data_IF_505306305923
#
_entry.id   IF_505306305923
#
_cell.length_a   1.000
_cell.length_b   1.000
_cell.length_c   1.000
_cell.angle_alpha   90.00
_cell.angle_beta   90.00
_cell.angle_gamma   90.00
#
_symmetry.space_group_name_H-M   'P 1'
#
loop_
_entity.id
_entity.type
_entity.pdbx_description
1 polymer ?
#
# COMPACT_ATOMS: atom_id res chain seq x y z
N UNK A 1 14.81 -1.94 -3.30
CA UNK A 1 15.44 -0.90 -4.18
C UNK A 1 14.15 -0.01 -4.34
N UNK A 2 14.33 0.67 -5.29
CA UNK A 2 13.42 1.83 -6.16
C UNK A 2 11.91 0.88 -6.67
N UNK A 3 10.96 1.22 -6.63
CA UNK A 3 9.83 0.91 -7.94
C UNK A 3 10.29 1.69 -9.25
N UNK A 4 10.04 0.49 -10.39
CA UNK A 4 10.64 1.08 -11.56
C UNK A 4 9.56 1.97 -12.33
N UNK A 5 8.55 2.38 -11.87
CA UNK A 5 7.58 3.52 -11.64
C UNK A 5 8.34 5.16 -11.56
N UNK A 6 9.16 4.89 -10.17
CA UNK A 6 9.78 5.97 -10.26
C UNK A 6 10.51 6.65 -11.78
N UNK A 7 11.21 5.72 -12.58
CA UNK A 7 11.68 6.17 -13.37
C UNK A 7 11.43 5.54 -15.18
N UNK A 8 9.94 5.51 -14.76
CA UNK A 8 9.21 5.09 -16.06
C UNK A 8 7.78 6.09 -16.20
N UNK A 9 7.58 6.29 -15.06
CA UNK A 9 6.02 7.50 -15.25
C UNK A 9 6.48 8.63 -15.73
N UNK A 10 6.30 9.28 -16.60
CA UNK A 10 6.80 10.25 -17.33
C UNK A 10 6.43 11.80 -16.49
N UNK A 11 5.35 11.51 -15.41
CA UNK A 11 4.66 13.14 -14.71
C UNK A 11 5.27 12.69 -13.40
N UNK A 12 5.59 11.26 -12.96
CA UNK A 12 5.53 10.66 -11.25
C UNK A 12 3.63 10.77 -10.82
N UNK A 13 3.58 10.86 -9.70
CA UNK A 13 2.60 10.29 -9.14
C UNK A 13 1.11 11.18 -10.18
N UNK A 14 1.18 12.09 -11.09
CA UNK A 14 0.35 12.82 -11.52
C UNK A 14 0.14 11.68 -12.75
N UNK A 15 1.05 10.60 -13.58
CA UNK A 15 0.96 9.60 -14.65
C UNK A 15 -0.20 9.34 -14.08
N UNK A 16 -0.73 8.24 -13.03
CA UNK A 16 -1.70 7.39 -12.61
C UNK A 16 -2.78 8.54 -11.90
N UNK A 17 -2.53 9.26 -11.07
CA UNK A 17 -3.65 10.30 -10.14
C UNK A 17 -4.11 10.98 -10.86
N UNK A 18 -3.47 11.75 -12.44
CA UNK A 18 -4.36 12.60 -12.42
C UNK A 18 -4.70 11.93 -14.26
N UNK A 19 -4.64 10.68 -14.59
CA UNK A 19 -4.72 10.18 -16.22
C UNK A 19 -6.40 10.75 -15.96
N UNK A 20 -6.80 10.97 -17.21
CA UNK A 20 -7.98 11.12 -18.02
C UNK A 20 -8.72 10.17 -17.67
N UNK A 21 -9.89 10.40 -17.32
CA UNK A 21 -11.03 9.10 -17.74
C UNK A 21 -11.94 9.79 -18.27
N UNK A 22 -12.68 8.61 -19.29
CA UNK A 22 -13.33 9.37 -19.98
C UNK A 22 -14.94 9.09 -19.53
N UNK A 23 -16.17 9.72 -19.67
CA UNK A 23 -17.35 9.54 -19.11
C UNK A 23 -17.74 9.79 -17.48
N UNK A 24 -16.68 9.91 -16.58
CA UNK A 24 -16.92 10.19 -15.30
C UNK A 24 -16.16 11.52 -14.59
N UNK A 25 -16.42 11.60 -13.43
CA UNK A 25 -15.60 12.75 -12.36
C UNK A 25 -15.31 11.80 -10.92
N UNK A 26 -15.71 10.59 -10.75
CA UNK A 26 -15.21 10.21 -9.72
C UNK A 26 -13.37 9.73 -9.70
N UNK A 27 -12.82 9.33 -11.02
CA UNK A 27 -11.26 9.21 -10.72
C UNK A 27 -10.12 10.33 -11.47
N UNK A 28 -8.92 9.68 -11.74
CA UNK A 28 -8.07 10.59 -12.03
C UNK A 28 -8.84 12.30 -12.16
N UNK A 29 -7.70 12.88 -12.97
CA UNK A 29 -7.71 14.35 -13.03
C UNK A 29 -7.96 15.05 -11.59
N UNK A 30 -8.54 15.88 -11.10
CA UNK A 30 -8.13 16.60 -10.01
C UNK A 30 -8.78 16.06 -9.26
N UNK A 31 -9.43 14.72 -8.75
CA UNK A 31 -9.99 13.73 -7.73
C UNK A 31 -8.83 13.22 -7.35
N UNK A 32 -7.57 12.94 -8.14
CA UNK A 32 -6.52 12.57 -7.92
C UNK A 32 -6.37 10.90 -7.38
N UNK A 33 -7.59 10.06 -7.62
CA UNK A 33 -8.21 9.08 -7.07
C UNK A 33 -7.96 8.11 -8.14
N UNK A 34 -7.52 6.76 -8.91
CA UNK A 34 -6.67 5.85 -9.15
C UNK A 34 -7.54 4.26 -9.20
N UNK A 35 -8.38 4.45 -8.14
CA UNK A 35 -9.45 3.36 -8.15
C UNK A 35 -10.82 3.92 -7.17
N UNK A 36 -11.81 3.78 -7.53
CA UNK A 36 -13.25 3.62 -7.16
C UNK A 36 -13.68 1.86 -6.79
N UNK A 37 -14.08 2.26 -5.41
CA UNK A 37 -14.88 0.45 -4.85
C UNK A 37 -16.36 1.30 -5.01
N UNK A 38 -17.12 -0.13 -6.03
CA UNK A 38 -18.44 0.18 -6.67
C UNK A 38 -19.45 -0.09 -5.02
N UNK A 39 -18.93 -0.17 -4.05
CA UNK A 39 -19.69 -0.75 -2.94
C UNK A 39 -19.49 -2.31 -2.51
N UNK A 40 -19.48 -3.15 -3.50
CA UNK A 40 -19.49 -4.04 -3.29
C UNK A 40 -17.93 -4.85 -2.69
N UNK A 41 -16.61 -4.39 -2.97
CA UNK A 41 -15.92 -4.75 -3.05
C UNK A 41 -14.71 -4.91 -4.41
N UNK A 42 -15.88 -4.69 -5.13
CA UNK A 42 -15.06 -4.27 -6.59
C UNK A 42 -14.20 -3.09 -6.99
N UNK A 43 -13.01 -2.93 -7.17
CA UNK A 43 -12.23 -2.03 -7.76
C UNK A 43 -12.11 -1.59 -9.47
N UNK A 44 -12.90 -0.45 -9.42
CA UNK A 44 -13.10 0.31 -10.77
C UNK A 44 -11.44 0.95 -10.54
N UNK A 45 -10.71 0.33 -11.41
CA UNK A 45 -9.02 1.22 -11.75
C UNK A 45 -9.29 2.13 -12.67
N UNK A 46 -8.54 3.21 -12.45
CA UNK A 46 -8.50 4.26 -13.93
C UNK A 46 -7.17 3.74 -14.73
N UNK A 47 -7.43 2.78 -15.48
CA UNK A 47 -6.41 1.98 -16.68
C UNK A 47 -6.11 2.79 -17.30
N UNK A 48 -5.99 4.30 -17.87
CA UNK A 48 -5.90 5.11 -18.41
C UNK A 48 -4.37 5.68 -17.99
N UNK A 49 -4.13 5.52 -16.99
CA UNK A 49 -2.97 6.06 -15.99
C UNK A 49 -1.79 4.53 -16.32
N UNK A 50 -2.18 3.58 -16.76
CA UNK A 50 -1.65 2.35 -16.73
C UNK A 50 -0.91 1.63 -18.85
N UNK A 51 -2.35 2.51 -19.62
CA UNK A 51 -2.31 1.84 -20.69
C UNK A 51 -0.74 1.92 -21.38
N UNK A 52 -0.06 3.18 -21.05
CA UNK A 52 0.91 3.71 -21.86
C UNK A 52 2.08 1.97 -22.18
N UNK A 53 2.37 1.35 -20.98
CA UNK A 53 3.15 0.20 -20.11
C UNK A 53 2.65 -0.92 -19.80
N UNK A 54 1.18 -1.13 -19.47
CA UNK A 54 0.27 -2.73 -19.98
C UNK A 54 -0.47 -2.47 -20.48
N UNK A 55 -0.24 -3.23 -21.55
CA UNK A 55 -1.71 -3.38 -22.48
C UNK A 55 -2.84 -4.09 -22.53
N UNK A 56 -2.77 -4.95 -21.96
CA UNK A 56 -3.55 -6.08 -20.96
C UNK A 56 -4.46 -5.38 -20.02
N UNK A 57 -5.67 -5.02 -19.86
CA UNK A 57 -6.51 -4.46 -18.50
C UNK A 57 -6.24 -5.32 -17.79
N UNK A 58 -7.11 -6.57 -17.82
CA UNK A 58 -7.89 -7.21 -16.91
C UNK A 58 -6.33 -8.15 -16.29
N UNK A 59 -5.49 -8.64 -16.77
CA UNK A 59 -3.87 -8.65 -16.30
C UNK A 59 -3.50 -7.61 -14.98
N UNK A 60 -3.74 -6.42 -15.76
CA UNK A 60 -3.40 -5.63 -14.36
C UNK A 60 -4.20 -5.18 -13.57
N UNK A 61 -5.21 -5.66 -13.53
CA UNK A 61 -6.12 -5.20 -12.15
C UNK A 61 -5.79 -6.80 -11.62
N UNK A 62 -5.27 -7.86 -11.78
CA UNK A 62 -5.44 -8.79 -11.16
C UNK A 62 -3.92 -8.84 -11.09
N UNK A 63 -2.94 -8.02 -11.22
CA UNK A 63 -1.70 -7.74 -10.82
C UNK A 63 -1.52 -6.90 -9.53
N UNK A 64 -2.11 -5.69 -9.65
CA UNK A 64 -2.55 -5.17 -8.31
C UNK A 64 -3.30 -5.84 -7.30
N UNK A 65 -4.69 -5.95 -7.70
CA UNK A 65 -4.67 -7.25 -6.09
C UNK A 65 -4.54 -7.91 -5.81
N UNK A 66 -3.58 -8.83 -6.42
CA UNK A 66 -2.64 -9.47 -5.88
C UNK A 66 -1.77 -8.93 -5.17
N UNK A 67 -0.94 -7.84 -5.64
CA UNK A 67 -0.34 -7.25 -4.75
C UNK A 67 -0.48 -6.30 -3.31
N UNK A 68 -2.01 -6.04 -3.57
CA UNK A 68 -2.45 -5.02 -2.40
C UNK A 68 -2.88 -6.14 -1.33
N UNK A 69 -3.32 -7.23 -1.94
CA UNK A 69 -3.84 -8.49 -0.84
C UNK A 69 -2.56 -9.13 -0.38
N UNK A 70 -1.67 -9.15 -0.95
CA UNK A 70 -0.46 -10.07 0.27
C UNK A 70 0.24 -8.91 1.00
N UNK A 71 0.32 -7.57 0.67
CA UNK A 71 0.92 -6.54 1.52
C UNK A 71 -0.06 -6.31 2.80
N UNK A 72 -1.17 -6.47 2.21
CA UNK A 72 -1.90 -6.31 3.18
C UNK A 72 -2.63 -7.47 4.55
N UNK A 73 -1.79 -8.51 3.88
CA UNK A 73 -2.04 -9.87 4.81
C UNK A 73 -0.77 -9.94 5.54
N UNK A 74 0.36 -9.03 5.39
CA UNK A 74 1.48 -8.96 6.08
C UNK A 74 1.23 -8.10 6.88
N UNK A 75 0.43 -6.34 6.72
CA UNK A 75 0.18 -5.73 7.33
C UNK A 75 -1.00 -6.11 8.76
N UNK A 76 -1.75 -7.01 8.56
CA UNK A 76 -2.70 -7.80 9.46
C UNK A 76 -2.10 -8.66 10.01
N UNK A 77 -0.75 -9.54 9.53
CA UNK A 77 0.05 -10.40 10.62
C UNK A 77 0.59 -9.41 11.65
N UNK A 78 1.42 -8.18 11.03
CA UNK A 78 2.64 -8.11 11.63
C UNK A 78 1.66 -7.62 12.71
N UNK A 79 0.65 -6.40 12.51
CA UNK A 79 -0.36 -5.53 13.44
C UNK A 79 -0.79 -6.95 14.38
N UNK A 80 -1.40 -8.05 14.07
CA UNK A 80 -1.38 -8.89 15.25
C UNK A 80 -0.53 -8.80 15.82
N UNK A 81 0.61 -9.41 15.72
CA UNK A 81 1.88 -10.12 16.17
C UNK A 81 2.21 -8.77 17.56
N UNK A 82 1.95 -7.72 16.71
CA UNK A 82 2.21 -6.07 17.62
C UNK A 82 1.17 -6.23 18.79
N UNK A 83 -0.29 -6.78 18.66
CA UNK A 83 -0.93 -6.33 19.18
C UNK A 83 -0.94 -7.35 20.53
N UNK A 84 -0.68 -8.48 20.06
CA UNK A 84 -0.04 -9.80 21.42
C UNK A 84 0.94 -9.62 22.23
N UNK A 85 1.58 -8.86 21.29
CA UNK A 85 2.96 -8.12 22.61
C UNK A 85 2.31 -7.26 23.35
N UNK A 86 1.62 -6.59 23.21
CA UNK A 86 0.76 -5.47 23.61
C UNK A 86 1.98 -4.50 23.38
N UNK A 87 2.60 -4.07 21.86
CA UNK A 87 3.33 -3.22 21.29
C UNK A 87 2.34 -1.75 21.08
N UNK A 88 1.10 -2.19 20.54
CA UNK A 88 -0.04 -1.59 20.04
C UNK A 88 -1.26 -1.60 20.41
N UNK A 89 -1.86 -0.37 20.72
CA UNK A 89 -3.16 0.07 21.09
C UNK A 89 -4.04 -1.42 19.77
N UNK A 90 -5.24 -1.97 20.50
CA UNK A 90 -5.98 -2.50 19.20
C UNK A 90 -6.42 -1.98 19.01
N UNK A 91 -7.63 -0.98 19.04
CA UNK A 91 -8.49 -0.18 18.42
C UNK A 91 -7.63 1.05 17.75
N UNK A 92 -6.94 1.48 18.34
CA UNK A 92 -5.67 2.83 17.52
C UNK A 92 -5.02 1.88 16.36
N UNK A 93 -4.50 0.77 17.09
CA UNK A 93 -2.97 0.17 15.97
C UNK A 93 -2.26 1.51 16.13
N UNK A 94 -1.50 1.88 17.31
CA UNK A 94 -0.80 3.16 17.29
C UNK A 94 0.20 2.46 18.60
N UNK A 95 1.57 2.67 18.35
CA UNK A 95 2.31 1.98 19.74
C UNK A 95 1.83 2.36 20.95
N UNK A 96 1.72 1.95 21.79
CA UNK A 96 1.09 1.85 23.50
C UNK A 96 2.36 3.04 23.94
N UNK A 97 1.52 3.88 24.41
CA UNK A 97 1.97 4.89 25.19
C UNK A 97 1.46 5.38 26.44
N UNK A 98 2.30 5.58 27.61
CA UNK A 98 3.71 5.79 28.02
C UNK A 98 4.21 4.44 28.18
N UNK A 99 5.27 3.75 27.14
CA UNK A 99 5.90 2.48 27.25
C UNK A 99 7.82 2.60 26.71
N UNK A 100 8.30 1.64 27.68
CA UNK A 100 9.77 1.70 27.14
C UNK A 100 10.16 0.56 25.72
N UNK A 101 10.23 1.30 24.65
CA UNK A 101 10.83 0.30 23.65
C UNK A 101 11.95 0.17 23.43
N UNK A 102 12.41 -0.93 22.99
CA UNK A 102 13.82 -1.63 22.74
C UNK A 102 13.99 -0.19 21.19
N UNK A 103 15.26 0.25 20.70
CA UNK A 103 15.90 0.50 19.31
C UNK A 103 14.80 -0.43 18.07
N UNK A 104 15.17 -1.73 18.61
CA UNK A 104 14.27 -2.81 17.26
C UNK A 104 12.98 -2.69 17.17
N UNK A 105 12.22 -2.65 18.51
CA UNK A 105 10.71 -2.92 18.79
C UNK A 105 10.33 -1.10 17.96
N UNK A 106 10.87 0.13 18.37
CA UNK A 106 10.48 1.11 17.78
C UNK A 106 10.73 1.07 16.00
N UNK A 107 11.76 0.40 15.61
CA UNK A 107 12.02 0.14 14.18
C UNK A 107 10.80 -0.70 13.37
N UNK A 108 10.49 -1.62 14.22
CA UNK A 108 9.55 -2.21 13.44
C UNK A 108 8.14 -1.61 13.84
N UNK A 109 8.18 -0.72 14.74
CA UNK A 109 6.66 0.17 14.75
C UNK A 109 6.68 1.18 13.55
N UNK A 110 7.76 1.50 13.33
CA UNK A 110 8.02 2.55 12.59
C UNK A 110 7.87 2.37 10.89
N UNK A 111 8.43 0.74 10.35
CA UNK A 111 8.06 -0.10 9.63
C UNK A 111 6.49 -0.20 9.40
N UNK A 112 6.09 -0.46 10.59
CA UNK A 112 4.25 -1.09 10.35
C UNK A 112 3.53 0.02 9.74
N UNK A 113 4.01 0.99 10.83
CA UNK A 113 2.97 2.46 10.52
C UNK A 113 3.19 3.15 9.05
N UNK A 114 4.23 3.14 8.72
CA UNK A 114 5.06 3.45 7.51
C UNK A 114 4.27 2.80 6.53
N UNK A 115 4.51 1.56 6.16
CA UNK A 115 3.81 1.13 5.31
C UNK A 115 2.13 0.90 4.86
N UNK A 116 1.90 0.79 6.75
CA UNK A 116 -0.11 1.00 6.59
C UNK A 116 -0.87 2.52 6.19
N UNK A 117 0.30 3.42 6.39
CA UNK A 117 0.18 5.28 6.29
C UNK A 117 0.33 5.37 4.91
N UNK A 118 1.07 4.59 3.95
CA UNK A 118 1.28 5.16 2.68
C UNK A 118 0.24 4.54 1.75
N UNK A 119 -0.81 3.71 2.46
CA UNK A 119 -2.49 3.53 1.91
C UNK A 119 -2.06 3.02 -0.05
N UNK A 120 -0.77 3.12 -0.47
CA UNK A 120 -1.25 1.93 -1.62
C UNK A 120 -0.89 0.64 -1.97
N UNK A 121 -0.66 0.22 -0.47
CA UNK A 121 -0.47 -1.23 -0.32
C UNK A 121 0.35 -1.97 -0.88
N UNK A 122 1.71 -1.20 -1.12
CA UNK A 122 2.95 -1.80 -2.08
C UNK A 122 2.83 -1.38 -3.36
N UNK A 123 1.47 -0.92 -3.76
CA UNK A 123 1.51 -0.56 -5.42
C UNK A 123 2.92 0.60 -4.98
N UNK A 124 3.10 1.14 -4.54
CA UNK A 124 4.22 2.40 -5.04
C UNK A 124 5.36 1.60 -5.00
N UNK A 125 5.71 0.29 -4.49
CA UNK A 125 7.14 0.08 -3.95
C UNK A 125 6.69 -1.19 -3.47
N UNK A 126 6.08 -2.78 -4.36
CA UNK A 126 6.27 -3.82 -3.90
C UNK A 126 6.73 -4.38 -2.82
N UNK A 127 8.13 -4.47 -3.78
CA UNK A 127 9.54 -5.43 -3.65
C UNK A 127 10.07 -4.70 -1.64
N UNK A 128 9.79 -3.32 -1.76
CA UNK A 128 10.65 -2.78 -0.58
C UNK A 128 9.34 -2.41 0.70
N UNK A 129 8.00 -2.49 0.16
CA UNK A 129 7.05 -2.88 1.47
C UNK A 129 6.84 -4.38 1.71
N UNK A 130 7.07 -5.43 1.28
CA UNK A 130 7.06 -6.64 1.48
C UNK A 130 8.36 -7.14 2.29
N UNK A 131 9.87 -6.63 1.39
CA UNK A 131 10.72 -6.72 2.30
C UNK A 131 10.84 -6.19 3.69
N UNK A 132 9.99 -4.99 4.49
CA UNK A 132 9.88 -4.47 5.45
C UNK A 132 9.00 -5.42 6.14
N UNK A 133 8.17 -5.63 5.78
CA UNK A 133 6.85 -6.48 6.29
C UNK A 133 7.35 -7.85 7.02
N UNK A 134 7.91 -8.25 6.18
CA UNK A 134 8.60 -9.78 5.87
C UNK A 134 9.81 -9.91 7.04
N UNK A 135 10.72 -8.59 7.05
CA UNK A 135 11.80 -8.44 7.97
C UNK A 135 11.18 -8.13 9.13
N UNK A 136 10.49 -7.55 9.64
CA UNK A 136 10.07 -6.87 10.54
C UNK A 136 9.06 -7.83 11.48
N UNK A 137 8.23 -8.75 10.91
CA UNK A 137 7.59 -10.18 11.23
C UNK A 137 8.88 -11.02 11.90
N UNK A 138 9.57 -11.30 11.17
CA UNK A 138 10.96 -12.47 10.95
C UNK A 138 11.97 -11.59 12.62
N UNK A 139 12.03 -10.71 12.45
CA UNK A 139 12.50 -9.94 13.73
C UNK A 139 11.64 -9.87 15.48
N UNK A 140 10.43 -9.92 15.19
CA UNK A 140 9.68 -10.47 16.39
C UNK A 140 9.68 -11.86 17.13
N UNK A 141 10.31 -12.42 16.38
CA UNK A 141 10.85 -14.45 17.26
C UNK A 141 12.11 -14.34 17.15
#
# INVERSE_FOLDING_TARGET
GNSLHTTLAANSCATCHMAKVEGGRALGGHTFRVAEDDGSGNLTINYNGCSACHDDEDELYTLVEDTQMEIDALILELGTRLNQLGLIDADLEYAVVPQDFSNLQLGILWNYQYIREDKSFGVHNYKYAKALLENSIAALD
#
